data_IF_046221906262
#
_entry.id   IF_046221906262
#
_cell.length_a   1.000
_cell.length_b   1.000
_cell.length_c   1.000
_cell.angle_alpha   90.00
_cell.angle_beta   90.00
_cell.angle_gamma   90.00
#
_symmetry.space_group_name_H-M   'P 1'
#
loop_
_entity.id
_entity.type
_entity.pdbx_description
1 polymer ?
#
# COMPACT_ATOMS: atom_id res chain seq x y z
N UNK A 1 13.47 -0.73 -0.08
CA UNK A 1 13.46 0.48 -1.23
C UNK A 1 13.83 -0.25 -2.31
N UNK A 2 13.12 0.16 -3.62
CA UNK A 2 13.37 -0.32 -5.28
C UNK A 2 13.67 1.05 -5.92
N UNK A 3 15.16 1.29 -6.44
CA UNK A 3 15.05 2.41 -6.89
C UNK A 3 14.26 2.70 -8.53
N UNK A 4 13.48 3.34 -8.99
CA UNK A 4 13.40 3.50 -10.36
C UNK A 4 14.05 4.64 -11.32
N UNK A 5 13.46 4.46 -12.89
CA UNK A 5 14.27 5.35 -13.81
C UNK A 5 14.39 4.37 -14.41
N UNK A 6 15.67 4.51 -16.10
CA UNK A 6 15.80 3.24 -17.03
C UNK A 6 14.16 3.13 -17.30
N UNK A 7 14.30 1.69 -17.98
CA UNK A 7 13.13 1.54 -18.30
C UNK A 7 11.87 1.46 -17.80
N UNK A 8 12.03 1.37 -16.58
CA UNK A 8 9.97 1.65 -15.72
C UNK A 8 9.79 3.26 -16.07
N UNK A 9 11.03 3.99 -16.18
CA UNK A 9 10.57 5.46 -16.14
C UNK A 9 10.35 5.91 -17.35
N UNK A 10 10.65 5.59 -18.34
CA UNK A 10 11.10 5.85 -19.70
C UNK A 10 9.10 5.95 -20.77
N UNK A 11 8.64 5.09 -20.43
CA UNK A 11 7.05 4.89 -20.76
C UNK A 11 6.39 6.18 -19.87
N UNK A 12 5.32 6.97 -20.92
CA UNK A 12 3.93 7.67 -20.53
C UNK A 12 3.79 7.28 -19.33
N UNK A 13 2.90 7.91 -18.22
CA UNK A 13 1.73 7.79 -17.15
C UNK A 13 0.97 6.78 -17.98
N UNK A 14 0.54 7.30 -18.50
CA UNK A 14 -0.64 6.90 -18.89
C UNK A 14 -0.53 5.37 -19.71
N UNK A 15 0.53 4.87 -20.24
CA UNK A 15 0.58 3.83 -21.05
C UNK A 15 0.01 2.44 -20.36
N UNK A 16 -0.06 2.12 -19.26
CA UNK A 16 -0.63 1.42 -18.36
C UNK A 16 -1.57 1.72 -17.12
N UNK A 17 -2.22 1.14 -16.22
CA UNK A 17 -2.32 1.41 -15.29
C UNK A 17 -1.60 1.43 -14.18
N UNK A 18 -0.54 1.45 -14.36
CA UNK A 18 0.95 1.66 -13.32
C UNK A 18 1.33 3.00 -13.67
N UNK A 19 0.92 3.98 -12.88
CA UNK A 19 1.56 5.77 -13.05
C UNK A 19 2.80 5.78 -12.82
N UNK A 20 3.59 5.26 -11.36
CA UNK A 20 4.72 5.05 -11.41
C UNK A 20 5.72 5.27 -12.27
N UNK A 21 6.00 5.99 -13.22
CA UNK A 21 6.82 6.21 -14.13
C UNK A 21 7.98 7.36 -13.80
N UNK A 22 8.10 8.04 -15.34
CA UNK A 22 9.57 9.22 -14.68
C UNK A 22 9.12 10.36 -13.92
N UNK A 23 10.35 10.57 -13.22
CA UNK A 23 10.15 11.82 -11.83
C UNK A 23 9.91 10.91 -10.39
N UNK A 24 9.54 9.46 -10.39
CA UNK A 24 9.90 8.65 -9.11
C UNK A 24 11.41 8.31 -9.39
N UNK A 25 12.10 8.55 -8.08
CA UNK A 25 13.18 8.25 -7.78
C UNK A 25 13.18 6.82 -7.01
N UNK A 26 12.53 6.31 -6.33
CA UNK A 26 12.43 5.02 -5.65
C UNK A 26 11.09 4.58 -4.95
N UNK A 27 10.99 3.31 -4.97
CA UNK A 27 9.49 3.23 -4.41
C UNK A 27 9.50 2.61 -2.86
N UNK A 28 9.17 2.53 -1.70
CA UNK A 28 9.54 2.39 -0.39
C UNK A 28 8.24 1.17 0.08
N UNK A 29 8.67 0.04 0.71
CA UNK A 29 7.89 -0.86 1.07
C UNK A 29 8.14 -0.52 2.57
N UNK A 30 6.97 -0.28 3.25
CA UNK A 30 7.12 -0.78 4.70
C UNK A 30 5.99 -2.21 5.16
N UNK A 31 7.08 -2.55 5.67
CA UNK A 31 6.58 -4.25 6.54
C UNK A 31 6.69 -3.95 7.46
N UNK A 32 6.00 -4.84 7.97
CA UNK A 32 6.14 -5.38 9.60
C UNK A 32 5.58 -6.36 9.42
N UNK A 33 6.92 -7.82 9.95
CA UNK A 33 6.04 -8.85 10.33
C UNK A 33 5.98 -9.11 12.10
N UNK A 34 5.06 -10.14 12.29
CA UNK A 34 4.91 -10.33 13.52
C UNK A 34 4.44 -12.26 13.58
N UNK A 35 4.40 -12.48 14.68
CA UNK A 35 4.32 -13.78 15.16
C UNK A 35 3.13 -14.34 15.24
N UNK A 36 2.09 -15.19 14.74
CA UNK A 36 0.74 -15.81 14.95
C UNK A 36 0.15 -15.29 16.29
N UNK A 37 1.20 -15.79 17.63
CA UNK A 37 0.96 -15.15 18.59
C UNK A 37 0.42 -14.35 19.17
N UNK A 38 0.57 -12.85 18.33
CA UNK A 38 0.35 -12.00 18.67
C UNK A 38 -1.35 -11.15 17.81
N UNK A 39 -1.89 -10.60 18.41
CA UNK A 39 -3.38 -9.78 17.75
C UNK A 39 -2.31 -8.62 16.29
N UNK A 40 -1.08 -8.66 16.13
CA UNK A 40 -0.85 -7.73 15.50
C UNK A 40 -1.09 -5.90 15.46
N UNK A 41 -1.56 -5.68 17.04
CA UNK A 41 -1.88 -4.63 17.28
C UNK A 41 -1.17 -3.12 17.26
N UNK A 42 -0.25 -3.67 18.13
CA UNK A 42 1.21 -2.87 18.14
C UNK A 42 1.70 -2.71 17.06
N UNK A 43 2.01 -3.77 15.96
CA UNK A 43 2.80 -3.48 14.98
C UNK A 43 1.57 -2.82 13.75
N UNK A 44 0.64 -2.96 13.50
CA UNK A 44 -0.22 -2.32 12.67
C UNK A 44 -0.44 -0.63 13.16
N UNK A 45 -0.40 -0.54 14.69
CA UNK A 45 -0.07 1.24 15.13
C UNK A 45 1.06 1.90 14.66
N UNK A 46 2.22 1.02 15.02
CA UNK A 46 3.55 1.73 14.43
C UNK A 46 3.97 1.56 12.91
N UNK A 47 3.18 0.95 12.17
CA UNK A 47 3.64 1.18 10.72
C UNK A 47 2.09 2.58 10.10
N UNK A 48 1.45 2.61 10.91
CA UNK A 48 0.43 3.63 10.83
C UNK A 48 1.23 5.22 11.26
N UNK A 49 2.17 4.86 12.46
CA UNK A 49 2.89 5.95 12.82
C UNK A 49 3.91 6.57 12.08
N UNK A 50 4.16 5.39 11.58
CA UNK A 50 5.63 5.90 10.45
C UNK A 50 4.99 6.25 9.22
N UNK A 51 4.14 5.60 8.95
CA UNK A 51 3.27 6.38 7.42
C UNK A 51 3.06 7.95 7.75
N UNK A 52 2.51 8.23 8.93
CA UNK A 52 2.17 9.21 9.42
C UNK A 52 3.74 10.34 9.39
N UNK A 53 4.82 9.96 9.88
CA UNK A 53 6.04 10.34 9.95
C UNK A 53 6.26 11.00 8.87
N UNK A 54 6.37 9.56 7.77
CA UNK A 54 6.89 9.59 6.01
C UNK A 54 6.04 10.59 5.63
N UNK A 55 5.25 11.39 6.21
CA UNK A 55 4.11 12.29 5.00
C UNK A 55 4.81 13.69 4.40
N UNK A 56 5.59 13.71 4.99
CA UNK A 56 5.76 15.26 4.51
C UNK A 56 7.54 14.71 3.22
N UNK A 57 7.84 14.14 3.45
CA UNK A 57 9.02 13.09 2.52
C UNK A 57 8.50 12.36 1.25
N UNK A 58 7.17 12.02 1.09
CA UNK A 58 7.04 11.31 -0.03
C UNK A 58 6.18 11.76 -0.97
N UNK A 59 5.81 11.61 -1.73
CA UNK A 59 4.42 12.10 -2.83
C UNK A 59 3.87 12.77 -2.08
N UNK A 60 3.35 13.73 -2.66
CA UNK A 60 1.88 14.34 -2.33
C UNK A 60 1.20 14.75 -3.52
N UNK A 61 -0.59 14.95 -3.11
CA UNK A 61 -0.99 15.40 -4.42
C UNK A 61 -1.49 14.47 -5.69
N UNK A 62 -1.73 13.47 -5.68
CA UNK A 62 -2.26 12.64 -4.28
C UNK A 62 -0.64 11.47 -3.39
N UNK A 63 -1.12 11.05 -2.80
CA UNK A 63 -0.15 10.42 -1.86
C UNK A 63 -0.10 9.31 -2.82
N UNK A 64 1.08 8.49 -3.13
CA UNK A 64 1.17 7.59 -4.42
C UNK A 64 1.27 6.23 -3.47
N UNK A 65 0.75 4.91 -4.30
CA UNK A 65 0.67 3.73 -3.43
C UNK A 65 0.70 2.97 -4.86
N UNK A 66 1.42 1.47 -4.61
CA UNK A 66 1.70 0.58 -5.27
C UNK A 66 0.12 -0.42 -5.22
N UNK A 67 -0.83 -0.57 -5.82
CA UNK A 67 -2.02 -1.02 -6.11
C UNK A 67 -1.97 -2.66 -5.16
N UNK A 68 -0.96 -3.70 -5.86
CA UNK A 68 -0.28 -4.50 -5.38
C UNK A 68 0.11 -4.72 -3.62
N UNK A 69 0.57 -4.05 -3.07
CA UNK A 69 0.70 -3.34 -1.36
C UNK A 69 -0.43 -3.14 -1.37
N UNK A 70 -1.36 -4.21 -1.00
CA UNK A 70 -2.47 -3.57 0.18
C UNK A 70 -2.35 -2.77 1.08
N UNK A 71 -3.17 -1.50 1.27
CA UNK A 71 -2.48 -0.43 2.52
C UNK A 71 -3.48 -1.20 3.32
N UNK A 72 -3.43 -0.64 4.64
CA UNK A 72 -4.01 -1.17 5.76
C UNK A 72 -5.29 -0.51 6.14
N UNK A 73 -5.14 0.65 4.89
CA UNK A 73 -6.59 1.86 5.07
C UNK A 73 -7.61 0.98 4.06
N UNK A 74 -7.08 0.18 2.97
CA UNK A 74 -7.58 -0.03 2.12
C UNK A 74 -8.03 -1.40 2.69
N UNK A 75 -7.14 -2.40 3.58
CA UNK A 75 -7.46 -3.73 3.87
C UNK A 75 -9.09 -3.35 5.10
N UNK A 76 -9.09 -2.22 5.55
CA UNK A 76 -10.05 -1.55 6.70
C UNK A 76 -11.76 -0.98 5.67
N UNK A 77 -11.14 -0.55 4.64
CA UNK A 77 -12.38 -0.16 3.16
C UNK A 77 -12.98 -1.99 3.03
N UNK A 78 -12.35 -2.77 2.97
CA UNK A 78 -12.84 -3.92 2.50
C UNK A 78 -13.46 -4.71 3.73
N UNK A 79 -13.28 -4.49 4.61
CA UNK A 79 -13.72 -4.77 5.92
C UNK A 79 -15.22 -4.84 6.69
N UNK A 80 -15.66 -4.29 5.43
CA UNK A 80 -17.25 -4.05 5.70
C UNK A 80 -17.87 -4.72 4.96
N UNK A 81 -18.60 -6.26 5.27
CA UNK A 81 -19.20 -6.96 4.27
C UNK A 81 -19.48 -8.10 4.41
N UNK A 82 -18.93 -8.29 5.64
CA UNK A 82 -19.49 -10.00 6.69
C UNK A 82 -20.63 -9.57 7.56
N UNK A 83 -21.85 -9.92 6.41
CA UNK A 83 -23.15 -9.50 7.38
C UNK A 83 -23.33 -11.27 7.12
N UNK A 84 -23.80 -11.71 8.81
CA UNK A 84 -24.36 -13.17 8.92
C UNK A 84 -25.43 -13.53 8.21
N UNK A 85 -25.43 -13.70 6.83
CA UNK A 85 -26.68 -14.60 6.42
C UNK A 85 -26.01 -15.02 5.34
N UNK A 86 -26.53 -16.35 5.21
CA UNK A 86 -26.63 -17.02 4.42
C UNK A 86 -26.59 -17.50 3.03
N UNK A 87 -25.70 -18.25 2.37
CA UNK A 87 -26.09 -19.06 1.05
C UNK A 87 -25.39 -20.36 0.86
N UNK A 88 -25.82 -21.45 0.50
CA UNK A 88 -25.18 -22.89 0.26
C UNK A 88 -24.39 -22.59 -0.69
N UNK A 89 -23.26 -23.82 -1.16
CA UNK A 89 -23.09 -24.97 -1.98
C UNK A 89 -23.14 -25.25 -2.87
N UNK A 90 -22.84 -24.21 -4.20
CA UNK A 90 -22.69 -24.86 -5.53
C UNK A 90 -20.75 -25.31 -5.82
#
# INVERSE_FOLDING_TARGET
MAPYGGKIGSPPESATPFPHRGGVLYNIQYMNFWSAATDGSAQTRWLKDLYAFMGPYVSKNPREAYANYGTLTWARMWSWGTSPATRPIE
#
